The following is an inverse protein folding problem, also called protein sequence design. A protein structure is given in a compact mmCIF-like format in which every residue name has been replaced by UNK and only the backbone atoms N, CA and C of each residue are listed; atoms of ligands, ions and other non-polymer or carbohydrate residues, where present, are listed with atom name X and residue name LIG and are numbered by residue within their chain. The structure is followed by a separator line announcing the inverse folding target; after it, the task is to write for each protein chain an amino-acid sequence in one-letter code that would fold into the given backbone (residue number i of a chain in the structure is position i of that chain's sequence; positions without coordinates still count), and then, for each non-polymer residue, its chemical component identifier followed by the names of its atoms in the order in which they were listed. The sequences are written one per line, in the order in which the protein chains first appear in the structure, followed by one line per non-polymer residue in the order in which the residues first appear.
data_IF_174137313902
#
_entry.id   IF_174137313902
#
_cell.length_a   1.000
_cell.length_b   1.000
_cell.length_c   1.000
_cell.angle_alpha   90.00
_cell.angle_beta   90.00
_cell.angle_gamma   90.00
#
_symmetry.space_group_name_H-M   'P 1'
#
loop_
_entity.id
_entity.type
_entity.pdbx_description
1 polymer ?
#
# COMPACT_ATOMS: atom_id res chain seq x y z
N UNK A 1 18.15 8.39 13.51
CA UNK A 1 16.79 9.10 14.02
C UNK A 1 15.68 9.22 12.80
N UNK A 2 15.26 8.74 12.54
CA UNK A 2 13.70 9.15 11.41
C UNK A 2 12.93 9.70 12.12
N UNK A 3 11.66 10.21 10.80
CA UNK A 3 10.87 11.17 11.94
C UNK A 3 9.21 10.25 11.31
N UNK A 4 9.07 10.05 10.21
CA UNK A 4 7.40 9.50 9.78
C UNK A 4 7.68 7.92 9.46
N UNK A 5 8.90 7.38 8.85
CA UNK A 5 9.04 6.04 7.85
C UNK A 5 10.51 5.30 8.80
N UNK A 6 10.90 4.10 9.39
CA UNK A 6 11.45 3.50 9.52
C UNK A 6 11.65 1.94 9.15
N UNK A 7 12.54 1.32 9.81
CA UNK A 7 12.88 -0.29 10.02
C UNK A 7 12.04 -1.00 10.00
N UNK A 8 11.08 -0.68 11.11
CA UNK A 8 9.83 -0.95 12.10
C UNK A 8 8.27 -1.21 10.93
N UNK A 9 8.86 0.27 10.28
CA UNK A 9 7.17 0.90 9.36
C UNK A 9 7.16 -0.82 8.51
N UNK A 10 5.73 -1.05 8.72
CA UNK A 10 5.33 -2.33 7.66
C UNK A 10 4.40 -1.52 6.61
N UNK A 11 4.51 -1.22 5.33
CA UNK A 11 4.20 -0.98 4.05
C UNK A 11 3.20 -1.39 3.30
N UNK A 12 1.61 -1.16 3.50
CA UNK A 12 0.90 -1.61 2.37
C UNK A 12 0.75 -0.54 1.19
N UNK A 13 0.95 -1.21 -0.08
CA UNK A 13 0.71 -0.90 -1.38
C UNK A 13 -0.89 -0.75 -2.31
N UNK A 14 -1.60 0.55 -2.39
CA UNK A 14 -2.72 0.62 -2.81
C UNK A 14 -2.72 1.04 -4.44
N UNK A 15 -3.08 0.09 -5.36
CA UNK A 15 -2.60 -0.27 -6.47
C UNK A 15 -1.61 -1.03 -6.98
N UNK A 16 -1.60 -1.90 -5.98
CA UNK A 16 -0.22 -2.56 -5.93
C UNK A 16 -0.06 -3.71 -7.42
N UNK A 17 -1.28 -4.45 -7.68
CA UNK A 17 -1.15 -5.08 -9.60
C UNK A 17 -1.02 -3.70 -10.69
N UNK A 18 -1.25 -2.78 -10.16
CA UNK A 18 -1.17 -2.20 -11.36
C UNK A 18 0.35 -0.96 -12.03
N UNK A 19 0.46 -1.35 -13.14
CA UNK A 19 1.86 -0.81 -13.79
C UNK A 19 2.62 -0.25 -12.89
N UNK A 20 2.47 0.95 -12.36
CA UNK A 20 3.55 2.15 -11.54
C UNK A 20 3.72 1.25 -10.08
N UNK A 21 2.34 0.86 -9.65
CA UNK A 21 2.30 0.47 -8.42
C UNK A 21 3.49 -1.19 -8.39
N UNK A 22 3.37 -1.21 -9.24
CA UNK A 22 4.25 -3.20 -8.99
C UNK A 22 5.49 -2.46 -9.32
N UNK A 23 5.93 -1.41 -10.56
CA UNK A 23 7.39 -0.90 -10.77
C UNK A 23 8.52 -0.23 -9.48
N UNK A 24 7.22 0.43 -8.97
CA UNK A 24 7.54 0.87 -7.49
C UNK A 24 7.83 0.39 -6.73
N UNK A 25 7.07 -0.94 -6.36
CA UNK A 25 6.91 -1.76 -5.33
C UNK A 25 8.23 -2.85 -5.77
N UNK A 26 8.53 -3.10 -6.39
CA UNK A 26 9.57 -3.77 -7.24
C UNK A 26 10.57 -3.43 -6.33
N UNK A 27 11.05 -1.68 -6.45
CA UNK A 27 11.91 -1.11 -6.11
C UNK A 27 12.35 -1.09 -4.48
N UNK A 28 10.97 -0.65 -4.05
CA UNK A 28 10.89 -0.22 -2.60
C UNK A 28 11.28 -1.84 -1.98
N UNK A 29 11.05 -3.11 -2.73
CA UNK A 29 11.43 -4.31 -2.17
C UNK A 29 13.15 -4.64 -2.36
N UNK A 30 13.65 -4.32 -3.40
CA UNK A 30 14.94 -4.39 -3.29
C UNK A 30 15.60 -3.40 -2.62
N UNK A 31 15.25 -2.55 -2.77
CA UNK A 31 15.97 -1.44 -1.59
C UNK A 31 15.76 -1.73 0.29
N UNK A 32 14.86 -2.66 0.28
CA UNK A 32 14.85 -3.10 1.82
C UNK A 32 13.59 -2.86 1.93
N UNK A 33 13.42 -1.72 1.56
CA UNK A 33 11.39 -1.36 2.51
C UNK A 33 10.66 -2.34 2.86
N UNK A 34 10.17 -2.70 4.02
CA UNK A 34 9.14 -3.85 4.50
C UNK A 34 7.65 -3.91 4.15
N UNK A 35 7.84 -3.98 2.71
CA UNK A 35 6.26 -3.89 2.15
C UNK A 35 5.89 -5.31 2.34
N UNK A 36 4.57 -5.06 3.30
CA UNK A 36 4.21 -6.74 3.63
C UNK A 36 2.94 -6.37 2.76
N UNK A 37 2.29 -6.16 2.47
CA UNK A 37 0.60 -6.49 1.18
C UNK A 37 0.81 -5.46 0.12
N UNK A 38 -0.13 -5.71 -0.38
CA UNK A 38 -0.72 -5.30 -1.52
C UNK A 38 -2.47 -4.89 -1.67
N UNK A 39 -3.07 -4.05 -2.13
CA UNK A 39 -4.69 -3.51 -2.07
C UNK A 39 -4.48 -3.71 -3.54
N UNK A 40 -5.35 -4.35 -3.97
CA UNK A 40 -6.23 -4.27 -5.29
C UNK A 40 -7.66 -5.12 -5.54
N UNK A 41 -9.30 -4.02 -5.41
CA UNK A 41 -10.23 -4.53 -4.85
C UNK A 41 -10.07 -5.50 -6.23
N UNK A 42 -10.80 -6.79 -5.73
CA UNK A 42 -11.44 -7.34 -7.60
C UNK A 42 -10.20 -8.84 -7.22
N UNK A 43 -8.68 -8.70 -6.52
CA UNK A 43 -7.63 -9.34 -6.93
C UNK A 43 -7.80 -9.82 -5.30
N UNK A 44 -7.87 -9.58 -4.29
CA UNK A 44 -7.96 -10.16 -3.06
C UNK A 44 -7.64 -11.90 -3.18
N UNK A 45 -6.72 -12.32 -2.24
CA UNK A 45 -6.38 -13.88 -2.04
C UNK A 45 -5.33 -14.19 -3.38
N UNK A 46 -5.04 -13.20 -4.28
CA UNK A 46 -3.56 -13.34 -4.98
C UNK A 46 -2.41 -13.09 -4.25
N UNK A 47 -1.72 -13.61 -4.96
CA UNK A 47 -0.11 -13.43 -4.38
C UNK A 47 0.36 -12.08 -5.92
N UNK A 48 1.68 -11.11 -5.14
CA UNK A 48 1.69 -10.26 -6.09
C UNK A 48 3.29 -9.81 -6.00
N UNK A 49 4.48 -9.65 -6.49
CA UNK A 49 5.99 -9.71 -6.14
C UNK A 49 6.08 -10.52 -4.88
N UNK A 50 5.48 -11.73 -5.03
CA UNK A 50 5.92 -12.29 -3.47
C UNK A 50 5.57 -11.89 -2.26
N UNK A 51 4.25 -11.13 -2.50
CA UNK A 51 3.44 -10.54 -1.30
C UNK A 51 1.96 -10.55 -1.61
N UNK A 52 1.05 -11.00 -0.46
CA UNK A 52 -0.27 -11.28 -0.35
C UNK A 52 -1.31 -10.15 -1.39
N UNK A 53 -2.00 -10.09 -1.76
CA UNK A 53 -3.10 -9.63 -2.43
C UNK A 53 -4.08 -9.04 -1.59
N UNK A 54 -4.46 -8.49 -1.32
CA UNK A 54 -6.12 -8.25 -0.09
C UNK A 54 -7.13 -7.49 -1.41
N UNK A 55 -8.20 -7.29 -1.29
CA UNK A 55 -9.22 -7.06 -1.50
C UNK A 55 -9.52 -5.24 -0.48
N UNK A 56 -9.44 -4.91 0.67
CA UNK A 56 -9.07 -3.97 1.08
C UNK A 56 -8.05 -3.47 1.88
N UNK A 57 -7.52 -2.07 2.71
CA UNK A 57 -6.67 -2.06 3.80
C UNK A 57 -6.65 -2.18 4.27
N UNK A 58 -8.05 -2.52 5.50
CA UNK A 58 -8.47 -3.18 6.88
C UNK A 58 -7.90 -4.66 6.58
N UNK A 59 -7.83 -5.94 5.67
CA UNK A 59 -7.48 -7.02 5.62
C UNK A 59 -5.91 -6.85 5.85
N UNK A 60 -5.40 -5.88 4.95
CA UNK A 60 -3.94 -5.77 4.90
C UNK A 60 -3.32 -5.08 6.56
N UNK A 61 -4.13 -4.66 7.55
CA UNK A 61 -3.83 -4.32 8.61
C UNK A 61 -4.23 -5.68 9.54
N UNK A 62 -4.92 -6.02 9.08
CA UNK A 62 -5.39 -6.98 10.16
C UNK A 62 -4.99 -8.28 10.18
N UNK A 63 -4.05 -8.49 8.71
CA UNK A 63 -3.43 -10.24 8.31
C UNK A 63 -2.13 -9.78 8.69
N UNK A 64 -1.88 -9.01 7.93
CA UNK A 64 -0.22 -8.29 7.97
C UNK A 64 0.29 -7.24 8.85
N UNK A 65 -0.32 -6.54 9.69
CA UNK A 65 0.19 -5.55 10.49
C UNK A 65 0.63 -4.36 9.78
N UNK A 66 0.25 -3.76 8.41
CA UNK A 66 0.34 -2.59 7.91
C UNK A 66 0.27 -1.50 8.76
N UNK A 67 0.70 -0.71 8.87
CA UNK A 67 0.92 0.69 9.36
C UNK A 67 1.09 2.20 8.48
N UNK A 68 1.86 1.70 7.33
CA UNK A 68 1.87 2.55 6.40
C UNK A 68 1.39 2.41 5.17
N UNK A 69 0.56 3.36 4.42
CA UNK A 69 0.12 3.37 2.82
C UNK A 69 0.96 4.20 1.98
N UNK A 70 0.98 3.36 0.94
CA UNK A 70 1.58 4.13 -0.03
C UNK A 70 0.83 3.73 -1.63
N UNK A 71 -0.02 4.99 -2.28
CA UNK A 71 -1.02 5.13 -3.11
C UNK A 71 -0.40 5.54 -4.60
N UNK A 72 -0.45 4.39 -5.57
CA UNK A 72 -0.71 4.74 -7.26
C UNK A 72 -2.04 4.26 -7.75
N UNK A 73 -3.17 4.59 -6.80
CA UNK A 73 -4.18 4.68 -7.66
C UNK A 73 -4.83 5.89 -8.75
N UNK A 74 -5.32 5.37 -9.34
CA UNK A 74 -5.85 6.42 -10.50
C UNK A 74 -6.69 7.46 -10.08
N UNK A 75 -6.43 9.01 -10.19
CA UNK A 75 -7.09 10.63 -9.57
C UNK A 75 -8.37 10.64 -9.63
N UNK A 76 -9.58 9.19 -10.14
CA UNK A 76 -10.66 9.50 -9.64
C UNK A 76 -10.87 8.96 -8.71
N UNK A 77 -10.40 8.10 -8.14
CA UNK A 77 -9.96 6.93 -6.66
C UNK A 77 -9.33 7.34 -6.09
N UNK A 78 -8.40 8.59 -6.21
CA UNK A 78 -7.35 8.52 -4.96
C UNK A 78 -7.85 8.68 -3.19
N UNK A 79 -8.59 9.65 -3.63
CA UNK A 79 -9.49 10.24 -2.35
C UNK A 79 -9.99 9.54 -1.58
N UNK A 80 -10.95 8.23 -2.50
CA UNK A 80 -11.32 7.18 -1.53
C UNK A 80 -10.15 6.28 -0.99
N UNK A 81 -9.27 6.02 -1.59
CA UNK A 81 -7.85 5.29 -1.42
C UNK A 81 -7.36 5.87 -0.36
N UNK A 82 -7.56 7.35 0.17
CA UNK A 82 -6.76 8.14 0.86
C UNK A 82 -8.06 7.67 2.24
N UNK A 83 -9.08 7.94 2.35
CA UNK A 83 -10.07 7.38 2.81
C UNK A 83 -10.22 6.02 3.82
N UNK A 84 -9.80 5.51 2.76
CA UNK A 84 -9.92 3.60 2.94
C UNK A 84 -8.92 3.63 3.81
N UNK A 85 -7.32 3.92 4.11
CA UNK A 85 -6.12 3.97 4.39
C UNK A 85 -6.42 4.50 6.41
N UNK A 86 -6.82 5.41 5.87
CA UNK A 86 -6.86 6.28 7.23
C UNK A 86 -8.13 5.42 8.59
N UNK A 87 -9.67 5.09 7.42
CA UNK A 87 -10.37 4.20 8.36
C UNK A 87 -9.93 2.71 8.94
N UNK A 88 -8.96 2.54 8.18
CA UNK A 88 -7.93 1.09 8.11
C UNK A 88 -7.31 0.77 9.34
N UNK A 89 -6.98 2.53 10.53
CA UNK A 89 -6.46 2.61 11.01
C UNK A 89 -4.69 2.94 10.71
N UNK A 90 -4.45 3.54 9.22
CA UNK A 90 -3.11 3.77 8.90
C UNK A 90 -2.85 5.16 9.13
N UNK A 91 -1.38 5.23 9.54
CA UNK A 91 -0.64 6.52 10.58
C UNK A 91 -0.52 7.38 9.62
N UNK A 92 0.29 6.45 8.63
CA UNK A 92 0.78 7.58 7.59
C UNK A 92 0.45 6.73 6.21
N UNK A 93 -0.02 7.78 5.58
CA UNK A 93 -0.37 8.08 4.04
C UNK A 93 0.30 8.78 2.78
N UNK A 94 0.84 8.05 2.17
CA UNK A 94 1.60 8.67 0.81
C UNK A 94 0.68 8.49 -0.03
N UNK A 95 0.54 9.76 -0.86
CA UNK A 95 -0.46 9.74 -2.24
C UNK A 95 0.82 10.29 -2.91
N UNK A 96 0.84 9.44 -3.86
CA UNK A 96 1.66 9.94 -4.97
C UNK A 96 0.92 10.39 -6.45
N UNK A 97 -0.40 9.88 -6.23
CA UNK A 97 -1.03 10.19 -7.83
C UNK A 97 -1.62 11.90 -8.09
N UNK A 98 -1.72 12.33 -9.04
CA UNK A 98 -1.37 13.87 -9.79
C UNK A 98 -3.08 13.94 -9.28
N UNK A 99 -3.67 15.19 -9.66
CA UNK A 99 -4.36 15.65 -10.16
C UNK A 99 -6.18 14.88 -9.56
N UNK A 100 -6.01 14.80 -8.11
CA UNK A 100 -7.01 14.66 -7.50
C UNK A 100 -7.91 15.63 -7.35
#
# INVERSE_FOLDING_TARGET
MSILVDNDTRLVVQGFTGSEGSFYAEQMLNYGTNVVAGVTPGKGGAEHLGRPVFNTVAEAVDEEGANASIIFVPPPFAADAVQEAVAAGIEVVICITEGI
#
